data_IF_943126883816
#
_entry.id   IF_943126883816
#
_cell.length_a   1.000
_cell.length_b   1.000
_cell.length_c   1.000
_cell.angle_alpha   90.00
_cell.angle_beta   90.00
_cell.angle_gamma   90.00
#
_symmetry.space_group_name_H-M   'P 1'
#
loop_
_entity.id
_entity.type
_entity.pdbx_description
1 polymer ?
#
# COMPACT_ATOMS: atom_id res chain seq x y z
N UNK A 1 -14.58 22.67 19.52
CA UNK A 1 -15.25 22.07 18.22
C UNK A 1 -14.60 22.28 16.93
N UNK A 2 -13.68 23.69 17.36
CA UNK A 2 -12.03 24.21 16.49
C UNK A 2 -11.03 23.23 16.95
N UNK A 3 -10.60 23.08 17.99
CA UNK A 3 -9.72 21.86 18.26
C UNK A 3 -9.80 20.74 17.49
N UNK A 4 -10.80 19.90 17.52
CA UNK A 4 -11.26 18.55 17.37
C UNK A 4 -10.86 18.51 15.61
N UNK A 5 -11.25 19.66 14.97
CA UNK A 5 -11.52 20.24 13.22
C UNK A 5 -9.79 19.70 12.94
N UNK A 6 -9.24 20.81 13.78
CA UNK A 6 -7.56 20.86 13.20
C UNK A 6 -7.01 20.16 13.41
N UNK A 7 -7.17 19.05 14.47
CA UNK A 7 -6.68 17.89 14.52
C UNK A 7 -6.97 16.68 13.39
N UNK A 8 -7.84 16.57 12.86
CA UNK A 8 -8.40 15.99 11.89
C UNK A 8 -7.87 16.68 10.82
N UNK A 9 -7.53 17.71 10.53
CA UNK A 9 -7.02 18.23 9.38
C UNK A 9 -5.54 17.65 9.60
N UNK A 10 -4.72 18.13 10.50
CA UNK A 10 -3.31 17.65 10.88
C UNK A 10 -3.17 16.53 10.22
N UNK A 11 -4.19 15.08 10.71
CA UNK A 11 -4.06 13.67 10.86
C UNK A 11 -4.31 13.44 9.18
N UNK A 12 -5.09 13.88 8.65
CA UNK A 12 -5.24 13.84 7.18
C UNK A 12 -4.12 14.14 6.57
N UNK A 13 -3.66 15.72 6.21
CA UNK A 13 -2.24 16.10 6.34
C UNK A 13 -0.77 14.98 6.12
N UNK A 14 -0.82 14.56 7.33
CA UNK A 14 0.58 13.25 7.66
C UNK A 14 -0.02 11.78 7.06
N UNK A 15 -1.53 11.38 6.76
CA UNK A 15 -1.89 10.17 5.77
C UNK A 15 -1.40 10.82 4.28
N UNK A 16 -1.95 12.06 3.87
CA UNK A 16 -1.54 12.20 2.31
C UNK A 16 0.09 12.21 2.74
N UNK A 17 0.76 13.21 3.20
CA UNK A 17 2.43 12.91 2.94
C UNK A 17 2.71 11.24 3.22
N UNK A 18 2.27 10.59 4.29
CA UNK A 18 2.83 9.09 4.37
C UNK A 18 2.22 8.49 2.69
N UNK A 19 1.47 8.84 2.36
CA UNK A 19 0.76 7.96 1.30
C UNK A 19 1.38 8.25 0.15
N UNK A 20 1.90 9.72 -0.32
CA UNK A 20 2.79 10.07 -1.01
C UNK A 20 4.02 9.47 -1.07
N UNK A 21 4.75 9.72 -0.29
CA UNK A 21 6.28 9.05 0.58
C UNK A 21 6.10 7.31 -0.30
N UNK A 22 5.23 6.78 0.79
CA UNK A 22 5.20 5.22 -0.11
C UNK A 22 5.00 5.04 -0.95
N UNK A 23 4.11 5.70 -1.50
CA UNK A 23 3.85 5.33 -3.30
C UNK A 23 4.97 6.07 -4.04
N UNK A 24 5.91 7.23 -3.84
CA UNK A 24 7.24 7.00 -4.33
C UNK A 24 8.33 6.06 -4.14
N UNK A 25 8.36 5.59 -2.78
CA UNK A 25 9.38 4.66 -2.51
C UNK A 25 8.99 2.99 -3.29
N UNK A 26 7.84 2.97 -3.42
CA UNK A 26 7.50 2.01 -4.40
C UNK A 26 7.49 1.81 -5.89
N UNK A 27 7.64 3.01 -6.18
CA UNK A 27 7.61 3.63 -8.01
C UNK A 27 9.20 3.61 -8.14
N UNK A 28 10.13 3.96 -6.95
CA UNK A 28 11.83 3.67 -7.08
C UNK A 28 12.15 2.25 -7.04
N UNK A 29 11.45 1.18 -5.92
CA UNK A 29 12.00 -0.54 -5.93
C UNK A 29 11.17 -0.36 -7.39
N UNK A 30 9.84 -0.27 -7.94
CA UNK A 30 9.91 -0.80 -9.10
C UNK A 30 11.10 -0.41 -10.41
N UNK A 31 11.48 0.49 -10.09
CA UNK A 31 12.32 0.74 -11.27
C UNK A 31 14.06 0.05 -11.13
N UNK A 32 13.88 0.16 -9.77
CA UNK A 32 15.33 -1.06 -9.12
C UNK A 32 14.99 -2.53 -9.62
N UNK A 33 14.20 -3.10 -9.44
CA UNK A 33 13.76 -4.48 -10.37
C UNK A 33 13.78 -4.34 -11.57
N UNK A 34 13.46 -2.94 -12.18
CA UNK A 34 13.26 -2.99 -13.68
C UNK A 34 15.24 -3.07 -14.03
N UNK A 35 15.87 -2.21 -13.69
CA UNK A 35 16.93 -2.24 -13.96
C UNK A 35 17.71 -3.82 -13.42
N UNK A 36 17.67 -4.22 -12.18
CA UNK A 36 18.30 -5.59 -12.17
C UNK A 36 18.00 -6.47 -12.91
N UNK A 37 16.23 -6.73 -13.81
CA UNK A 37 16.37 -8.00 -14.82
C UNK A 37 17.03 -7.54 -15.86
N UNK A 38 17.29 -6.21 -16.31
CA UNK A 38 17.88 -5.48 -16.99
C UNK A 38 19.41 -6.09 -17.32
N UNK A 39 20.24 -5.67 -16.12
CA UNK A 39 21.21 -6.27 -16.06
C UNK A 39 21.41 -7.97 -15.91
N UNK A 40 20.90 -8.61 -16.05
CA UNK A 40 21.11 -10.31 -16.15
C UNK A 40 21.75 -10.53 -14.55
N UNK A 41 21.63 -10.29 -13.61
CA UNK A 41 22.07 -10.11 -12.23
C UNK A 41 21.08 -10.87 -11.38
N UNK A 42 19.99 -11.49 -11.94
CA UNK A 42 18.94 -11.80 -11.43
C UNK A 42 18.72 -12.76 -10.10
N UNK A 43 19.22 -12.85 -8.93
CA UNK A 43 19.26 -14.06 -7.87
C UNK A 43 18.36 -15.33 -8.82
N UNK A 44 18.46 -16.25 -8.67
CA UNK A 44 17.54 -17.54 -9.06
C UNK A 44 16.26 -17.84 -8.79
N UNK A 45 16.77 -17.62 -7.14
CA UNK A 45 15.77 -17.74 -5.72
C UNK A 45 14.73 -16.07 -5.99
N UNK A 46 14.93 -15.14 -6.73
CA UNK A 46 14.28 -14.21 -6.26
C UNK A 46 12.84 -13.45 -7.79
N UNK A 47 11.81 -14.26 -6.78
CA UNK A 47 10.51 -14.13 -7.96
C UNK A 47 10.24 -12.32 -7.98
N UNK A 48 11.18 -11.62 -8.87
CA UNK A 48 10.79 -10.34 -9.17
C UNK A 48 9.14 -9.76 -9.75
N UNK A 49 8.31 -10.66 -10.86
CA UNK A 49 7.39 -10.82 -10.97
C UNK A 49 5.97 -10.82 -9.48
N UNK A 50 6.59 -11.34 -8.44
CA UNK A 50 5.58 -11.33 -7.01
C UNK A 50 6.28 -10.19 -6.51
N UNK A 51 7.78 -9.77 -6.62
CA UNK A 51 7.66 -8.70 -5.91
C UNK A 51 7.16 -7.29 -6.62
N UNK A 52 7.43 -7.31 -7.88
CA UNK A 52 6.28 -6.51 -9.12
C UNK A 52 4.94 -6.24 -8.89
N UNK A 53 4.52 -7.59 -8.58
CA UNK A 53 2.79 -7.50 -8.07
C UNK A 53 2.53 -6.71 -7.04
N UNK A 54 3.30 -7.62 -5.81
CA UNK A 54 3.25 -6.75 -4.46
C UNK A 54 3.42 -5.21 -4.40
N UNK A 55 4.23 -4.59 -5.22
CA UNK A 55 4.62 -3.18 -5.23
C UNK A 55 3.46 -2.27 -5.70
N UNK A 56 2.75 -2.73 -6.82
CA UNK A 56 1.69 -2.38 -7.45
C UNK A 56 0.44 -2.63 -6.63
N UNK A 57 0.40 -3.31 -5.88
CA UNK A 57 -0.70 -3.67 -4.76
C UNK A 57 -0.93 -2.76 -3.59
N UNK A 58 0.72 -2.37 -3.22
CA UNK A 58 1.20 -1.25 -2.23
C UNK A 58 0.74 0.35 -2.98
N UNK A 59 0.87 0.20 -3.79
CA UNK A 59 0.67 1.16 -4.61
C UNK A 59 -0.95 1.70 -4.22
N UNK A 60 -1.50 0.80 -4.71
CA UNK A 60 -3.12 0.63 -4.78
C UNK A 60 -3.69 1.13 -3.34
N UNK A 61 -3.46 0.17 -2.45
CA UNK A 61 -3.99 0.08 -1.41
C UNK A 61 -3.38 1.86 -0.45
N UNK A 62 -2.38 2.07 -0.61
CA UNK A 62 -1.99 3.70 -0.13
C UNK A 62 -2.98 4.46 -1.04
N UNK A 63 -3.18 4.75 -2.42
CA UNK A 63 -4.16 5.68 -3.15
C UNK A 63 -5.48 5.59 -2.65
N UNK A 64 -5.90 4.13 -2.06
CA UNK A 64 -7.60 3.69 -1.21
C UNK A 64 -7.58 4.06 0.18
N UNK A 65 -6.27 4.32 0.67
CA UNK A 65 -6.20 4.42 2.04
C UNK A 65 -6.47 5.96 2.26
N UNK A 66 -5.84 6.71 1.47
CA UNK A 66 -5.79 8.08 1.16
C UNK A 66 -6.79 8.33 0.99
N UNK A 67 -8.16 7.97 -0.28
CA UNK A 67 -9.12 8.50 -0.94
C UNK A 67 -10.25 8.14 0.66
N UNK A 68 -10.37 6.58 0.99
CA UNK A 68 -11.01 6.48 2.84
C UNK A 68 -10.83 7.57 3.53
N UNK A 69 -9.65 7.94 3.61
CA UNK A 69 -9.33 9.33 5.11
C UNK A 69 -9.82 10.60 4.30
N UNK A 70 -9.76 10.92 2.94
CA UNK A 70 -10.16 12.20 2.51
C UNK A 70 -11.71 12.02 2.27
N UNK A 71 -12.38 10.72 2.38
CA UNK A 71 -13.78 10.68 2.60
C UNK A 71 -14.40 11.16 4.24
N UNK A 72 -13.70 11.25 4.94
CA UNK A 72 -14.23 11.38 6.23
C UNK A 72 -14.36 13.34 6.32
N UNK A 73 -13.79 13.88 5.50
CA UNK A 73 -13.99 15.39 5.05
C UNK A 73 -15.27 15.74 4.88
N UNK A 74 -15.86 14.89 4.01
CA UNK A 74 -17.41 14.91 3.36
C UNK A 74 -18.42 14.64 4.29
N UNK A 75 -19.91 15.11 4.15
CA UNK A 75 -21.15 15.20 4.75
C UNK A 75 -20.92 13.28 4.76
N UNK A 76 -22.21 12.81 5.53
CA UNK A 76 -22.33 12.03 5.54
C UNK A 76 -23.36 11.86 4.28
N UNK A 77 -23.73 10.97 3.25
CA UNK A 77 -24.44 10.61 2.26
C UNK A 77 -24.49 8.98 1.75
N UNK A 78 -25.49 8.51 0.91
CA UNK A 78 -25.65 7.51 0.69
C UNK A 78 -24.29 6.92 -0.24
N UNK A 79 -24.22 8.07 -1.55
CA UNK A 79 -23.21 7.61 -1.95
C UNK A 79 -21.75 7.60 -1.41
N UNK A 80 -21.34 8.70 -0.47
CA UNK A 80 -20.12 8.10 0.27
C UNK A 80 -20.29 6.80 0.84
N UNK A 81 -20.95 6.79 1.68
CA UNK A 81 -21.21 5.31 2.37
C UNK A 81 -20.95 3.76 1.53
N UNK A 82 -21.38 4.31 0.08
CA UNK A 82 -21.16 3.39 -1.01
C UNK A 82 -19.62 3.42 -1.37
N UNK A 83 -19.25 4.45 -1.65
CA UNK A 83 -18.24 4.73 -1.97
C UNK A 83 -17.04 4.29 -0.78
N UNK A 84 -16.88 4.04 0.10
CA UNK A 84 -16.40 3.95 1.27
C UNK A 84 -16.47 1.82 1.46
N UNK A 85 -17.55 1.25 1.52
CA UNK A 85 -17.92 0.01 0.99
C UNK A 85 -16.53 -0.18 0.16
N UNK A 86 -17.04 0.00 -1.44
CA UNK A 86 -16.01 -0.34 -2.23
C UNK A 86 -14.70 -0.28 -2.22
N UNK A 87 -14.14 0.70 -1.53
CA UNK A 87 -12.46 0.90 -1.18
C UNK A 87 -12.16 -0.23 0.01
N UNK A 88 -12.78 -0.03 1.01
CA UNK A 88 -12.75 -1.73 2.03
C UNK A 88 -12.78 -2.94 0.99
N UNK A 89 -13.68 -3.33 0.67
CA UNK A 89 -13.80 -4.82 -0.69
C UNK A 89 -12.57 -4.60 -1.63
N UNK A 90 -12.19 -3.72 -2.24
CA UNK A 90 -11.38 -3.25 -3.01
C UNK A 90 -9.66 -3.51 -2.01
N UNK A 91 -9.44 -3.12 -1.03
CA UNK A 91 -8.21 -3.26 -0.14
C UNK A 91 -8.51 -5.18 0.06
N UNK A 92 -9.21 -5.45 0.55
CA UNK A 92 -9.99 -6.99 0.93
C UNK A 92 -8.99 -8.08 -0.42
N UNK A 93 -9.46 -7.50 -1.54
CA UNK A 93 -9.56 -8.08 -3.12
C UNK A 93 -7.76 -7.88 -3.18
N UNK A 94 -7.16 -6.93 -2.82
CA UNK A 94 -5.74 -6.33 -2.80
C UNK A 94 -5.18 -7.25 -2.22
N UNK A 95 -5.43 -7.35 -0.72
CA UNK A 95 -4.79 -8.43 0.11
C UNK A 95 -4.78 -9.96 0.08
N UNK A 96 -5.85 -10.46 -0.70
CA UNK A 96 -5.81 -11.81 -1.20
C UNK A 96 -4.76 -11.58 -2.73
N UNK A 97 -4.30 -11.04 -3.09
CA UNK A 97 -3.75 -10.99 -4.45
C UNK A 97 -1.94 -10.81 -3.91
N UNK A 98 -1.86 -10.54 -2.41
CA UNK A 98 -1.04 -10.25 -1.96
C UNK A 98 0.02 -12.01 -1.86
N UNK A 99 1.40 -11.86 -3.16
CA UNK A 99 2.37 -12.96 -2.64
C UNK A 99 3.05 -13.09 -2.01
N UNK A 100 2.87 -13.92 -0.58
CA UNK A 100 4.32 -14.08 -0.03
C UNK A 100 5.27 -15.10 -0.15
N UNK A 101 5.29 -15.55 -1.05
CA UNK A 101 6.37 -16.52 -1.63
C UNK A 101 7.68 -16.02 -2.00
N UNK A 102 7.69 -14.52 -2.02
CA UNK A 102 8.86 -13.93 -2.48
C UNK A 102 10.18 -14.02 -1.93
N UNK A 103 10.44 -14.78 -0.94
CA UNK A 103 11.56 -14.89 -0.32
C UNK A 103 11.98 -16.29 -0.56
N UNK A 104 13.30 -16.62 -0.83
CA UNK A 104 14.20 -17.74 -0.48
C UNK A 104 13.43 -18.39 0.90
N UNK A 105 13.19 -19.49 0.77
CA UNK A 105 12.87 -20.53 2.48
C UNK A 105 14.03 -20.15 3.03
N UNK A 106 14.01 -19.27 4.06
CA UNK A 106 14.99 -18.75 5.06
C UNK A 106 14.77 -17.43 5.31
N UNK A 107 14.51 -16.54 5.03
CA UNK A 107 14.20 -14.99 5.73
C UNK A 107 12.84 -15.39 6.54
N UNK A 108 13.10 -15.06 8.15
CA UNK A 108 12.77 -15.02 9.15
C UNK A 108 11.06 -14.29 8.60
N UNK A 109 9.90 -15.20 8.67
CA UNK A 109 8.73 -14.37 8.62
C UNK A 109 8.63 -13.81 9.54
N UNK A 110 7.25 -13.11 9.18
CA UNK A 110 7.05 -12.23 10.65
C UNK A 110 6.58 -13.19 11.97
N UNK A 111 6.14 -14.07 11.77
CA UNK A 111 6.00 -15.22 12.67
C UNK A 111 7.20 -15.55 13.23
N UNK A 112 8.12 -15.21 12.97
CA UNK A 112 9.33 -15.57 13.76
C UNK A 112 9.93 -14.74 14.37
N UNK A 113 9.66 -13.61 14.40
CA UNK A 113 9.81 -12.43 15.07
C UNK A 113 9.13 -12.39 16.49
N UNK A 114 8.08 -13.44 16.77
CA UNK A 114 7.55 -13.32 18.36
C UNK A 114 7.70 -14.49 19.03
N UNK A 115 8.52 -15.69 18.94
CA UNK A 115 9.31 -16.30 19.66
C UNK A 115 10.42 -16.19 20.48
#
# INVERSE_FOLDING_TARGET
RAVAQAEIDRSLADIRQKSEHNIRAADDMLAQLDALEKSGKVPPDLRLDALRNNLVIAKRAQSLARELAESTQLPDSPQRRQRNAEIVAELQQLQGQLRYDVAPAGLPTAADRTR
#
